data_IF_921296727512
#
_entry.id   IF_921296727512
#
_cell.length_a   1.000
_cell.length_b   1.000
_cell.length_c   1.000
_cell.angle_alpha   90.00
_cell.angle_beta   90.00
_cell.angle_gamma   90.00
#
_symmetry.space_group_name_H-M   'P 1'
#
loop_
_entity.id
_entity.type
_entity.pdbx_description
1 polymer ?
#
# COMPACT_ATOMS: atom_id res chain seq x y z
N UNK A 1 -27.59 -17.92 -1.22
CA UNK A 1 -26.21 -18.29 -0.84
C UNK A 1 -25.35 -16.84 -1.01
N UNK A 2 -26.11 -15.41 -2.11
CA UNK A 2 -25.40 -14.81 -1.68
C UNK A 2 -23.64 -14.61 -2.53
N UNK A 3 -23.77 -15.47 -3.33
CA UNK A 3 -22.80 -15.73 -4.34
C UNK A 3 -22.83 -14.28 -4.73
N UNK A 4 -21.04 -13.58 -4.51
CA UNK A 4 -20.71 -12.96 -6.03
C UNK A 4 -20.75 -12.62 -7.41
N UNK A 5 -21.61 -11.89 -7.93
CA UNK A 5 -21.97 -12.14 -9.21
C UNK A 5 -20.59 -11.86 -10.68
N UNK A 6 -19.34 -10.91 -9.66
CA UNK A 6 -18.69 -11.14 -10.67
C UNK A 6 -17.56 -12.26 -10.44
N UNK A 7 -17.22 -12.88 -9.35
CA UNK A 7 -16.76 -13.69 -8.63
C UNK A 7 -17.33 -15.21 -8.36
N UNK A 8 -18.29 -15.76 -8.50
CA UNK A 8 -18.85 -16.84 -9.02
C UNK A 8 -19.56 -17.33 -10.05
N UNK A 9 -19.42 -18.24 -10.78
CA UNK A 9 -19.84 -18.94 -12.11
C UNK A 9 -21.21 -18.64 -12.00
N UNK A 10 -21.69 -18.71 -11.13
CA UNK A 10 -23.49 -19.17 -11.14
C UNK A 10 -24.03 -18.19 -9.54
N UNK A 11 -24.75 -18.28 -9.38
CA UNK A 11 -25.84 -17.51 -8.10
C UNK A 11 -26.04 -18.38 -7.11
N UNK A 12 -26.02 -19.24 -7.58
CA UNK A 12 -26.40 -20.54 -6.72
C UNK A 12 -25.01 -21.12 -6.00
N UNK A 13 -25.86 -22.03 -4.95
CA UNK A 13 -24.56 -22.24 -4.07
C UNK A 13 -24.44 -23.98 -3.42
N UNK A 14 -23.57 -24.70 -3.66
CA UNK A 14 -23.50 -25.97 -2.99
C UNK A 14 -24.60 -26.49 -1.52
N UNK A 15 -25.61 -27.24 -2.02
CA UNK A 15 -26.39 -27.40 -0.81
C UNK A 15 -26.20 -27.68 0.35
N UNK A 16 -25.21 -28.49 0.50
CA UNK A 16 -24.61 -29.04 1.81
C UNK A 16 -24.17 -28.26 2.62
N UNK A 17 -22.78 -27.34 1.93
CA UNK A 17 -21.94 -26.14 2.60
C UNK A 17 -22.40 -25.05 2.29
N UNK A 18 -23.35 -24.76 1.37
CA UNK A 18 -23.49 -23.29 1.13
C UNK A 18 -22.63 -22.40 0.33
N UNK A 19 -21.33 -23.54 0.13
CA UNK A 19 -20.11 -22.84 -1.20
C UNK A 19 -20.36 -22.63 -2.16
N UNK A 20 -20.42 -21.39 -2.90
CA UNK A 20 -20.49 -20.70 -4.23
C UNK A 20 -19.07 -21.43 -4.78
N UNK A 21 -19.56 -21.53 -6.44
CA UNK A 21 -18.59 -22.44 -7.35
C UNK A 21 -17.64 -21.11 -8.18
N UNK A 22 -16.68 -20.45 -7.32
CA UNK A 22 -16.17 -19.90 -7.52
C UNK A 22 -15.27 -19.92 -9.59
N UNK A 23 -14.90 -18.45 -9.89
CA UNK A 23 -14.38 -18.68 -11.19
C UNK A 23 -12.60 -18.49 -10.58
N UNK A 24 -11.87 -18.85 -11.40
CA UNK A 24 -10.37 -19.05 -11.41
C UNK A 24 -9.56 -17.66 -10.90
N UNK A 25 -8.78 -17.86 -10.15
CA UNK A 25 -8.29 -16.81 -8.94
C UNK A 25 -8.91 -16.31 -7.54
N UNK A 26 -10.54 -16.90 -7.57
CA UNK A 26 -11.00 -16.53 -6.94
C UNK A 26 -11.04 -17.08 -6.00
N UNK A 27 -11.29 -17.02 -4.40
CA UNK A 27 -11.79 -17.51 -3.45
C UNK A 27 -12.79 -16.89 -2.37
N UNK A 28 -12.93 -18.09 -1.39
CA UNK A 28 -14.16 -17.49 -0.21
C UNK A 28 -15.61 -17.95 -0.56
N UNK A 29 -16.05 -18.48 0.74
CA UNK A 29 -17.19 -18.69 0.73
C UNK A 29 -18.30 -18.42 -0.64
N UNK A 30 -18.35 -17.07 -0.72
CA UNK A 30 -18.80 -16.53 -1.86
C UNK A 30 -18.32 -15.60 -2.69
N UNK A 31 -17.16 -16.23 -3.05
CA UNK A 31 -16.00 -15.91 -4.02
C UNK A 31 -15.96 -14.39 -4.50
N UNK A 32 -15.75 -13.68 -2.67
CA UNK A 32 -15.23 -12.92 -2.64
C UNK A 32 -13.62 -12.22 -2.27
N UNK A 33 -13.26 -13.30 -2.24
CA UNK A 33 -11.69 -12.88 -1.92
C UNK A 33 -10.86 -13.14 -3.33
N UNK A 34 -9.90 -12.12 -3.54
CA UNK A 34 -8.85 -11.68 -4.33
C UNK A 34 -7.38 -12.25 -3.44
N UNK A 35 -6.61 -12.50 -4.35
CA UNK A 35 -5.29 -12.37 -4.13
C UNK A 35 -4.61 -10.89 -3.65
N UNK A 36 -3.66 -11.22 -2.43
CA UNK A 36 -3.76 -10.29 -2.15
C UNK A 36 -2.84 -8.73 -3.06
N UNK A 37 -3.43 -7.57 -3.02
CA UNK A 37 -2.88 -6.31 -3.93
C UNK A 37 -3.51 -6.39 -5.38
N UNK A 38 -4.79 -7.38 -5.37
CA UNK A 38 -5.64 -7.22 -6.52
C UNK A 38 -7.35 -7.21 -5.59
N UNK A 39 -8.07 -6.45 -6.52
CA UNK A 39 -9.32 -6.06 -6.15
C UNK A 39 -10.16 -7.00 -7.39
N UNK A 40 -11.80 -7.36 -6.66
CA UNK A 40 -12.70 -8.04 -7.35
C UNK A 40 -13.36 -7.13 -8.29
N UNK A 41 -12.99 -7.16 -9.61
CA UNK A 41 -14.00 -6.09 -10.70
C UNK A 41 -14.80 -6.92 -11.43
N UNK A 42 -15.40 -6.66 -12.36
CA UNK A 42 -15.94 -7.22 -13.54
C UNK A 42 -15.87 -8.46 -14.23
N UNK A 43 -14.08 -8.20 -14.89
CA UNK A 43 -13.71 -9.40 -15.23
C UNK A 43 -12.91 -10.31 -14.10
N UNK A 44 -13.27 -10.03 -12.76
CA UNK A 44 -12.42 -11.18 -12.28
C UNK A 44 -11.44 -10.30 -11.47
N UNK A 45 -10.57 -10.62 -10.52
CA UNK A 45 -9.16 -10.24 -9.98
C UNK A 45 -8.73 -9.37 -10.64
N UNK A 46 -8.52 -8.07 -10.40
CA UNK A 46 -7.95 -6.67 -11.04
C UNK A 46 -6.79 -6.29 -10.60
N UNK A 47 -5.57 -5.80 -10.79
CA UNK A 47 -4.88 -5.27 -10.01
C UNK A 47 -5.37 -3.78 -9.70
N UNK A 48 -5.61 -4.05 -7.75
CA UNK A 48 -5.93 -2.57 -7.24
C UNK A 48 -5.29 -1.38 -7.58
N UNK A 49 -5.63 -0.53 -8.15
CA UNK A 49 -4.67 0.56 -8.43
C UNK A 49 -4.30 0.94 -7.71
N UNK A 50 -2.78 0.54 -6.96
CA UNK A 50 -1.80 1.30 -6.39
C UNK A 50 -2.43 2.28 -5.43
N UNK A 51 -2.90 1.72 -3.90
CA UNK A 51 -2.99 1.84 -2.66
C UNK A 51 -1.76 1.01 -2.05
N UNK A 52 -0.93 0.68 -2.58
CA UNK A 52 0.01 -0.40 -1.49
C UNK A 52 1.72 0.41 -2.46
N UNK A 53 1.83 1.30 -3.33
CA UNK A 53 2.81 2.44 -3.62
C UNK A 53 2.97 2.75 -2.18
N UNK A 54 2.02 3.26 -1.32
CA UNK A 54 2.20 4.15 0.24
C UNK A 54 2.85 3.44 0.92
N UNK A 55 2.80 1.95 0.77
CA UNK A 55 2.79 1.19 2.00
C UNK A 55 4.77 0.80 1.77
N UNK A 56 5.11 0.27 1.00
CA UNK A 56 6.49 0.38 0.19
C UNK A 56 7.18 1.55 -0.05
N UNK A 57 6.46 3.24 0.36
CA UNK A 57 7.20 3.93 0.27
C UNK A 57 7.57 4.14 2.22
N UNK A 58 6.91 3.62 2.82
CA UNK A 58 6.86 3.91 4.43
C UNK A 58 8.39 3.80 5.40
N UNK A 59 9.34 2.85 4.92
CA UNK A 59 10.70 3.09 5.78
C UNK A 59 11.40 3.89 4.74
N UNK A 60 12.00 3.28 3.49
CA UNK A 60 12.66 4.10 3.12
C UNK A 60 12.84 5.19 2.53
N UNK A 61 12.07 6.05 2.51
CA UNK A 61 11.65 7.37 1.65
C UNK A 61 11.97 7.96 3.47
N UNK A 62 11.31 7.25 4.78
CA UNK A 62 11.19 7.99 5.85
C UNK A 62 12.83 8.36 5.92
N UNK A 63 13.99 7.73 5.52
CA UNK A 63 15.73 7.38 5.89
C UNK A 63 15.65 7.99 5.37
N UNK A 64 15.22 8.45 3.97
CA UNK A 64 15.81 9.74 2.86
C UNK A 64 15.39 11.20 3.73
N UNK A 65 14.34 11.38 3.71
CA UNK A 65 13.97 12.36 4.50
C UNK A 65 14.45 12.82 5.93
N UNK A 66 15.10 11.91 6.55
CA UNK A 66 15.80 12.07 8.35
C UNK A 66 16.85 12.49 7.30
N UNK A 67 17.85 11.84 6.54
CA UNK A 67 19.12 11.93 5.90
C UNK A 67 19.44 13.33 4.89
N UNK A 68 18.76 13.66 4.21
CA UNK A 68 18.56 14.78 3.80
C UNK A 68 18.25 16.40 5.03
N UNK A 69 17.05 16.28 6.03
CA UNK A 69 17.02 17.17 7.02
C UNK A 69 18.37 17.22 7.72
N UNK A 70 18.94 16.16 8.10
CA UNK A 70 20.39 16.22 9.08
C UNK A 70 21.53 16.55 8.45
N UNK A 71 21.17 16.89 7.06
CA UNK A 71 22.44 17.38 6.18
C UNK A 71 21.82 18.54 6.08
N UNK A 72 20.99 19.07 5.74
CA UNK A 72 20.28 20.36 5.51
C UNK A 72 20.25 21.35 6.91
N UNK A 73 20.40 20.70 8.01
CA UNK A 73 20.54 21.59 9.34
C UNK A 73 22.12 20.91 9.63
N UNK A 74 22.83 20.17 9.33
CA UNK A 74 24.08 20.85 9.59
C UNK A 74 25.03 21.90 8.09
N UNK A 75 24.16 21.81 7.06
CA UNK A 75 24.78 22.80 6.10
C UNK A 75 24.16 24.24 6.99
N UNK A 76 22.80 24.41 6.97
CA UNK A 76 22.23 25.60 7.78
C UNK A 76 23.30 25.73 8.85
N UNK A 77 23.85 25.68 9.67
CA UNK A 77 24.76 25.62 10.98
C UNK A 77 26.27 25.78 10.31
N UNK A 78 26.62 25.58 8.92
CA UNK A 78 27.88 25.28 8.51
C UNK A 78 28.31 27.04 7.62
N UNK A 79 29.05 27.95 8.28
CA UNK A 79 30.36 28.99 7.42
C UNK A 79 29.41 30.21 8.07
N UNK A 80 28.05 30.52 8.04
CA UNK A 80 27.77 31.90 8.81
C UNK A 80 27.65 32.00 10.12
N UNK A 81 27.36 30.82 10.94
CA UNK A 81 27.14 30.59 12.07
C UNK A 81 28.71 30.93 13.03
N UNK A 82 29.39 30.26 12.69
CA UNK A 82 30.93 29.93 12.71
C UNK A 82 31.87 30.98 12.57
N UNK A 83 31.76 32.23 11.53
CA UNK A 83 32.26 33.35 11.37
C UNK A 83 31.65 34.24 12.49
N UNK A 84 30.39 34.52 12.98
CA UNK A 84 30.15 35.33 13.29
C UNK A 84 30.03 35.09 14.91
N UNK A 85 30.16 34.02 15.39
CA UNK A 85 30.51 33.20 16.93
C UNK A 85 31.95 33.55 17.39
N UNK A 86 32.90 33.93 16.24
CA UNK A 86 34.51 34.42 16.57
C UNK A 86 34.72 35.60 16.63
N UNK A 87 33.82 36.30 16.09
CA UNK A 87 33.61 38.02 16.30
C UNK A 87 32.94 38.79 17.75
N UNK A 88 32.21 37.61 17.34
CA UNK A 88 31.37 37.89 19.00
C UNK A 88 32.34 37.62 20.23
N UNK A 89 33.57 37.40 20.32
CA UNK A 89 34.29 36.62 21.52
C UNK A 89 35.77 37.44 21.58
N UNK A 90 35.41 38.24 20.74
CA UNK A 90 36.90 39.41 20.92
C UNK A 90 36.37 40.97 21.05
#
# INVERSE_FOLDING_TARGET
CNCNQFGSVRDDCEQMTGRCVCKQGIKGMKCDVCPPGTVLGADGCTDGEALEANRLISPSLSNVYNGVSQTLLSQLTSRAKKSLLNVLLY
#
